data_IF_609724426573
#
_entry.id   IF_609724426573
#
_cell.length_a   1.000
_cell.length_b   1.000
_cell.length_c   1.000
_cell.angle_alpha   90.00
_cell.angle_beta   90.00
_cell.angle_gamma   90.00
#
_symmetry.space_group_name_H-M   'P 1'
#
loop_
_entity.id
_entity.type
_entity.pdbx_description
1 polymer ?
#
# COMPACT_ATOMS: atom_id res chain seq x y z
N UNK A 1 -34.02 -24.21 21.95
CA UNK A 1 -33.69 -22.98 22.54
C UNK A 1 -33.61 -21.76 22.14
N UNK A 2 -34.13 -20.65 21.98
CA UNK A 2 -35.07 -19.38 21.34
C UNK A 2 -33.49 -18.66 22.04
N UNK A 3 -33.01 -18.12 20.58
CA UNK A 3 -32.23 -16.67 20.56
C UNK A 3 -33.17 -15.76 20.89
N UNK A 4 -32.40 -15.86 22.03
CA UNK A 4 -33.45 -14.06 22.55
C UNK A 4 -32.92 -12.34 21.54
N UNK A 5 -33.83 -11.78 21.33
CA UNK A 5 -33.15 -10.51 20.78
C UNK A 5 -33.38 -9.73 21.68
N UNK A 6 -32.32 -8.91 22.32
CA UNK A 6 -32.38 -7.80 23.22
C UNK A 6 -31.77 -8.40 24.59
N UNK A 7 -30.62 -8.00 24.85
CA UNK A 7 -29.66 -7.11 25.97
C UNK A 7 -28.33 -7.33 25.25
N UNK A 8 -27.41 -6.17 26.10
CA UNK A 8 -26.12 -6.11 25.78
C UNK A 8 -25.03 -6.80 25.47
N UNK A 9 -25.57 -7.97 25.32
CA UNK A 9 -24.66 -9.16 25.14
C UNK A 9 -25.60 -10.68 24.21
N UNK A 10 -25.96 -9.65 22.76
CA UNK A 10 -26.39 -10.07 21.89
C UNK A 10 -25.04 -10.08 20.92
N UNK A 11 -24.85 -11.55 20.34
CA UNK A 11 -23.42 -11.56 19.84
C UNK A 11 -23.58 -10.55 18.96
N UNK A 12 -24.48 -10.63 17.92
CA UNK A 12 -24.34 -9.68 16.99
C UNK A 12 -23.82 -7.71 16.57
N UNK A 13 -24.77 -7.49 18.48
CA UNK A 13 -24.35 -6.52 18.82
C UNK A 13 -22.32 -5.95 19.30
N UNK A 14 -22.00 -7.29 19.78
CA UNK A 14 -20.82 -7.46 20.53
C UNK A 14 -19.97 -7.47 19.36
N UNK A 15 -19.98 -8.07 18.07
CA UNK A 15 -19.84 -8.62 16.94
C UNK A 15 -19.63 -7.11 16.60
N UNK A 16 -20.40 -6.50 16.39
CA UNK A 16 -20.44 -5.26 15.60
C UNK A 16 -19.71 -3.71 16.27
N UNK A 17 -20.06 -4.01 17.38
CA UNK A 17 -18.99 -3.21 18.08
C UNK A 17 -17.56 -3.37 18.09
N UNK A 18 -17.12 -4.55 18.46
CA UNK A 18 -16.11 -4.84 18.11
C UNK A 18 -15.19 -4.51 16.70
N UNK A 19 -16.40 -4.70 15.52
CA UNK A 19 -15.98 -4.29 14.16
C UNK A 19 -16.09 -2.31 14.09
N UNK A 20 -16.19 -1.87 14.90
CA UNK A 20 -16.57 -0.06 14.77
C UNK A 20 -15.70 -0.18 15.70
N UNK A 21 -14.88 -0.50 16.88
CA UNK A 21 -13.42 -0.29 17.20
C UNK A 21 -11.89 -0.59 16.15
N UNK A 22 -12.63 -1.20 14.71
CA UNK A 22 -11.18 -1.39 13.78
C UNK A 22 -11.01 -2.59 14.19
N UNK A 23 -11.95 -3.88 15.22
CA UNK A 23 -11.33 -5.19 15.20
C UNK A 23 -11.82 -5.85 13.72
N UNK A 24 -10.83 -6.73 13.34
CA UNK A 24 -11.20 -7.60 12.04
C UNK A 24 -12.21 -9.14 13.14
N UNK A 25 -13.21 -9.50 12.46
CA UNK A 25 -13.75 -10.40 13.01
C UNK A 25 -13.92 -11.72 12.27
N UNK A 26 -13.00 -12.71 11.47
CA UNK A 26 -12.90 -13.86 11.39
C UNK A 26 -13.55 -15.05 12.01
N UNK A 27 -14.80 -15.62 10.88
CA UNK A 27 -15.58 -16.77 11.05
C UNK A 27 -15.48 -17.60 10.35
N UNK A 28 -14.93 -18.76 11.23
CA UNK A 28 -14.87 -19.87 10.43
C UNK A 28 -15.76 -20.87 10.46
N UNK A 29 -16.77 -21.10 9.09
CA UNK A 29 -17.89 -22.16 9.74
C UNK A 29 -17.96 -23.74 8.95
N UNK A 30 -17.50 -24.43 10.45
CA UNK A 30 -17.56 -25.82 9.53
C UNK A 30 -18.52 -26.40 9.04
N UNK A 31 -18.63 -27.30 8.39
CA UNK A 31 -20.18 -27.65 7.70
C UNK A 31 -19.76 -29.25 7.81
N UNK A 32 -20.66 -29.77 8.40
CA UNK A 32 -20.58 -31.51 8.74
C UNK A 32 -21.10 -32.37 7.09
N UNK A 33 -20.74 -33.74 7.23
CA UNK A 33 -21.26 -34.17 6.31
C UNK A 33 -22.83 -34.15 6.04
N UNK A 34 -22.88 -34.15 4.88
CA UNK A 34 -24.82 -33.10 4.79
C UNK A 34 -25.12 -32.41 5.24
N UNK A 35 -24.29 -31.31 6.11
CA UNK A 35 -25.15 -30.25 6.75
C UNK A 35 -24.96 -28.80 5.48
N UNK A 36 -25.49 -28.32 5.92
CA UNK A 36 -25.66 -26.70 5.29
C UNK A 36 -24.69 -25.56 5.98
N UNK A 37 -24.22 -24.87 5.22
CA UNK A 37 -23.52 -23.69 6.21
C UNK A 37 -25.04 -22.76 6.97
N UNK A 38 -24.35 -22.20 7.50
CA UNK A 38 -24.82 -21.31 9.07
C UNK A 38 -25.00 -19.86 8.32
N UNK A 39 -25.95 -19.70 7.39
CA UNK A 39 -26.15 -18.23 6.89
C UNK A 39 -26.16 -16.86 8.13
N UNK A 40 -26.40 -17.08 9.26
CA UNK A 40 -26.58 -16.12 9.88
C UNK A 40 -25.24 -15.95 10.75
N UNK A 41 -24.07 -16.91 10.77
CA UNK A 41 -23.14 -16.58 11.08
C UNK A 41 -22.20 -15.73 10.17
N UNK A 42 -22.78 -15.82 9.04
CA UNK A 42 -22.29 -14.51 7.86
C UNK A 42 -22.36 -13.25 8.16
N UNK A 43 -23.51 -13.23 9.11
CA UNK A 43 -23.25 -11.39 9.89
C UNK A 43 -23.09 -11.38 10.54
N UNK A 44 -22.28 -11.95 11.73
CA UNK A 44 -21.38 -11.88 12.44
C UNK A 44 -19.75 -11.22 12.03
N UNK A 45 -19.26 -11.96 10.62
CA UNK A 45 -18.06 -11.81 10.25
C UNK A 45 -17.73 -10.04 9.78
N UNK A 46 -16.39 -10.12 9.86
CA UNK A 46 -16.30 -9.05 8.67
C UNK A 46 -16.49 -8.89 7.24
N UNK A 47 -16.27 -8.04 6.50
CA UNK A 47 -16.57 -8.24 4.78
C UNK A 47 -15.39 -8.80 4.53
N UNK A 48 -15.21 -9.56 4.00
CA UNK A 48 -14.69 -10.92 3.46
C UNK A 48 -13.87 -12.01 4.45
N UNK A 49 -14.91 -12.16 5.38
CA UNK A 49 -13.85 -13.22 6.85
C UNK A 49 -14.93 -14.28 7.20
N UNK A 50 -15.88 -14.00 6.30
CA UNK A 50 -16.75 -15.77 6.48
C UNK A 50 -16.14 -16.89 5.55
N UNK A 51 -15.39 -18.01 6.26
CA UNK A 51 -14.73 -18.79 5.43
C UNK A 51 -15.64 -20.31 6.05
N UNK A 52 -15.52 -21.54 4.86
CA UNK A 52 -16.26 -22.57 5.15
C UNK A 52 -15.39 -23.59 5.00
N UNK A 53 -14.98 -24.89 5.80
CA UNK A 53 -14.16 -25.87 5.53
C UNK A 53 -14.26 -26.58 3.98
N UNK A 54 -15.27 -26.50 3.38
CA UNK A 54 -15.64 -26.64 1.89
C UNK A 54 -14.93 -26.09 1.01
N UNK A 55 -14.83 -25.04 1.26
CA UNK A 55 -14.22 -23.90 0.02
C UNK A 55 -12.65 -23.74 1.07
N UNK A 56 -12.30 -24.42 2.13
CA UNK A 56 -10.61 -24.27 2.67
C UNK A 56 -10.34 -25.22 2.84
N UNK A 57 -10.15 -26.76 1.89
CA UNK A 57 -9.72 -28.17 1.78
C UNK A 57 -7.96 -27.97 2.49
N UNK A 58 -7.62 -26.79 2.34
CA UNK A 58 -5.98 -26.64 2.84
C UNK A 58 -5.91 -25.72 4.30
N UNK A 59 -6.09 -25.24 4.61
CA UNK A 59 -6.53 -24.11 5.58
C UNK A 59 -5.64 -22.91 4.71
N UNK A 60 -5.54 -22.55 3.44
CA UNK A 60 -4.83 -21.65 2.91
C UNK A 60 -5.72 -20.19 3.11
N UNK A 61 -7.19 -20.36 2.78
CA UNK A 61 -8.26 -19.34 3.17
C UNK A 61 -7.82 -18.83 5.04
N UNK A 62 -8.16 -19.12 5.76
CA UNK A 62 -7.99 -19.00 6.39
C UNK A 62 -6.46 -18.54 7.22
N UNK A 63 -5.25 -19.23 6.69
CA UNK A 63 -4.17 -18.59 6.80
C UNK A 63 -4.03 -16.97 6.72
N UNK A 64 -4.55 -16.86 4.87
CA UNK A 64 -4.58 -15.51 4.46
C UNK A 64 -5.44 -14.33 5.41
N UNK A 65 -6.32 -14.87 6.09
CA UNK A 65 -7.66 -13.91 6.65
C UNK A 65 -6.84 -13.63 7.19
N UNK A 66 -6.39 -14.72 8.44
CA UNK A 66 -5.51 -13.99 9.86
C UNK A 66 -4.12 -13.16 9.23
N UNK A 67 -3.43 -13.36 8.29
CA UNK A 67 -2.82 -12.46 7.53
C UNK A 67 -3.09 -10.83 7.41
N UNK A 68 -4.24 -11.03 6.50
CA UNK A 68 -5.11 -9.99 6.14
C UNK A 68 -6.01 -8.86 7.23
N UNK A 69 -5.82 -9.69 8.39
CA UNK A 69 -6.71 -9.05 9.50
C UNK A 69 -5.73 -7.86 9.83
N UNK A 70 -4.71 -8.17 10.26
CA UNK A 70 -3.55 -6.86 10.77
C UNK A 70 -3.03 -6.15 9.77
N UNK A 71 -3.48 -6.32 8.57
CA UNK A 71 -3.12 -5.58 7.20
C UNK A 71 -3.45 -4.36 7.35
N UNK A 72 -2.81 -3.08 7.30
CA UNK A 72 -2.99 -1.47 7.37
C UNK A 72 -1.74 -0.61 7.40
N UNK A 73 -2.02 0.64 6.89
CA UNK A 73 -0.92 1.65 6.83
C UNK A 73 -1.22 2.47 8.23
N UNK A 74 0.15 2.30 8.46
CA UNK A 74 0.38 3.58 9.48
C UNK A 74 -0.45 5.02 9.55
N UNK A 75 -1.15 6.20 10.90
CA UNK A 75 -1.42 7.29 10.67
C UNK A 75 -0.70 7.66 9.98
N UNK A 76 -1.28 8.78 8.97
CA UNK A 76 -0.50 9.42 8.07
C UNK A 76 -0.05 8.68 6.37
N UNK A 77 -0.30 7.92 6.31
CA UNK A 77 -0.06 6.83 5.44
C UNK A 77 -1.56 6.43 4.59
N UNK A 78 -1.35 6.32 3.34
CA UNK A 78 -2.21 6.03 2.50
C UNK A 78 -2.29 4.99 1.97
N UNK A 79 -2.96 4.08 1.70
CA UNK A 79 -3.17 3.16 0.64
C UNK A 79 -3.20 3.13 -1.29
N UNK A 80 -2.17 2.77 -1.31
CA UNK A 80 -2.40 2.86 -3.27
C UNK A 80 -3.38 2.34 -3.74
N UNK A 81 -3.63 0.88 -3.05
CA UNK A 81 -4.51 -0.26 -3.74
C UNK A 81 -5.43 -0.91 -2.53
N UNK A 82 -6.29 -1.67 -2.53
CA UNK A 82 -7.18 -2.19 -1.30
C UNK A 82 -7.29 -3.52 -1.85
N UNK A 83 -7.55 -4.39 -1.60
CA UNK A 83 -8.29 -5.48 -1.92
C UNK A 83 -9.75 -5.42 -1.79
N UNK A 84 -10.56 -5.69 -2.84
CA UNK A 84 -11.94 -5.87 -2.60
C UNK A 84 -12.86 -6.73 -1.66
N UNK A 85 -12.26 -7.45 -1.11
CA UNK A 85 -12.34 -8.89 -0.38
C UNK A 85 -12.41 -7.65 0.93
N UNK A 86 -11.67 -7.71 1.39
CA UNK A 86 -11.60 -6.95 2.86
C UNK A 86 -10.85 -6.26 3.12
N UNK A 87 -10.65 -5.58 2.60
CA UNK A 87 -10.31 -3.42 2.36
C UNK A 87 -8.80 -3.68 2.97
N UNK A 88 -7.87 -4.24 2.45
CA UNK A 88 -6.49 -4.20 3.02
C UNK A 88 -5.79 -4.05 2.00
N UNK A 89 -4.71 -3.22 2.27
CA UNK A 89 -3.26 -2.99 1.73
C UNK A 89 -3.00 -3.93 1.01
N UNK A 90 -3.37 -3.73 -1.28
CA UNK A 90 -2.76 -4.67 -1.67
C UNK A 90 -0.95 -4.73 -2.58
N UNK A 91 -0.65 -3.08 -1.81
CA UNK A 91 0.30 -2.47 -2.48
C UNK A 91 1.33 -1.84 -1.12
N UNK A 92 2.06 -0.92 -1.45
CA UNK A 92 2.50 0.18 -0.46
C UNK A 92 2.05 0.96 0.06
N UNK A 93 2.32 1.51 1.32
CA UNK A 93 1.59 2.73 2.00
C UNK A 93 2.27 3.98 1.49
N UNK A 94 1.65 5.22 1.50
CA UNK A 94 2.43 6.39 0.97
C UNK A 94 1.93 7.12 1.79
N UNK A 95 3.12 8.26 2.00
CA UNK A 95 2.79 10.05 2.40
C UNK A 95 3.62 10.76 1.53
N UNK A 96 2.63 11.53 1.02
CA UNK A 96 3.07 12.73 0.88
C UNK A 96 3.41 13.75 1.28
N UNK A 97 4.83 14.14 0.90
CA UNK A 97 4.93 15.22 1.61
C UNK A 97 4.89 16.74 0.93
N UNK A 98 4.43 17.90 1.09
CA UNK A 98 4.19 18.52 0.42
C UNK A 98 5.59 19.83 0.63
N UNK A 99 6.39 19.79 1.30
CA UNK A 99 7.69 20.18 1.92
C UNK A 99 8.23 20.04 0.21
N UNK A 100 9.04 20.77 -0.28
CA UNK A 100 9.91 20.78 -1.53
C UNK A 100 11.19 20.44 -1.02
N UNK A 101 12.06 19.05 -1.56
CA UNK A 101 13.47 18.53 -0.47
C UNK A 101 14.54 18.68 -1.73
N UNK A 102 15.71 18.96 -1.59
CA UNK A 102 16.63 18.16 -2.70
C UNK A 102 16.34 16.20 -2.32
N UNK A 103 16.87 15.74 -3.27
CA UNK A 103 16.97 14.05 -3.26
C UNK A 103 17.59 13.11 -2.06
N UNK A 104 18.31 13.68 -1.61
CA UNK A 104 19.16 13.13 -0.73
C UNK A 104 18.29 13.26 0.61
N UNK A 105 18.04 14.97 1.00
CA UNK A 105 17.32 14.86 2.36
C UNK A 105 15.79 14.36 2.35
N UNK A 106 14.82 13.59 0.81
CA UNK A 106 13.79 13.29 0.48
C UNK A 106 14.03 11.84 0.82
N UNK A 107 15.26 10.76 -0.06
CA UNK A 107 15.53 9.83 0.96
C UNK A 107 15.68 9.43 2.39
N UNK A 108 16.55 10.15 3.07
CA UNK A 108 17.04 10.19 3.97
C UNK A 108 15.70 10.38 4.98
N UNK A 109 14.78 11.10 4.67
CA UNK A 109 13.21 11.34 5.29
C UNK A 109 12.38 9.57 5.53
N UNK A 110 12.57 9.38 4.10
CA UNK A 110 11.92 8.16 4.16
C UNK A 110 12.97 6.92 4.81
N UNK A 111 13.73 7.07 4.56
CA UNK A 111 15.05 6.26 5.39
C UNK A 111 14.17 6.09 6.45
N UNK A 112 14.07 7.35 7.29
CA UNK A 112 13.65 7.44 9.03
C UNK A 112 12.28 6.90 9.84
N UNK A 113 11.37 6.88 8.33
CA UNK A 113 10.24 5.99 8.46
C UNK A 113 10.48 4.62 8.22
N UNK A 114 11.50 4.14 7.99
CA UNK A 114 11.30 2.52 7.80
C UNK A 114 10.61 2.17 6.14
N UNK A 115 11.43 3.50 5.50
CA UNK A 115 10.65 3.48 3.69
C UNK A 115 11.47 3.80 2.85
N UNK A 116 11.05 4.18 1.66
CA UNK A 116 12.01 4.66 0.58
C UNK A 116 11.32 5.69 0.10
N UNK A 117 11.88 6.40 -0.43
CA UNK A 117 11.09 7.36 -1.69
C UNK A 117 10.61 6.57 -2.60
N UNK A 118 9.05 7.18 -2.71
CA UNK A 118 8.11 6.15 -3.32
C UNK A 118 8.93 5.97 -4.92
N UNK A 119 8.61 4.76 -5.23
CA UNK A 119 9.38 4.17 -6.58
C UNK A 119 8.53 4.39 -7.56
N UNK A 120 7.40 4.14 -7.86
CA UNK A 120 6.69 5.11 -8.70
C UNK A 120 7.07 3.50 -9.96
N UNK A 121 6.75 2.82 -10.14
CA UNK A 121 7.44 1.78 -11.23
C UNK A 121 6.37 1.53 -12.05
N UNK A 122 5.24 2.17 -11.84
CA UNK A 122 4.01 1.98 -12.83
C UNK A 122 3.14 2.84 -12.96
N UNK A 123 2.79 3.26 -13.96
CA UNK A 123 1.46 4.50 -14.75
C UNK A 123 0.60 4.67 -13.48
N UNK A 124 0.50 3.64 -13.47
CA UNK A 124 -0.71 3.77 -11.95
C UNK A 124 -0.38 4.57 -10.59
N UNK A 125 0.73 3.77 -9.97
CA UNK A 125 1.31 4.80 -9.04
C UNK A 125 1.74 6.14 -9.56
N UNK A 126 2.13 6.44 -10.15
CA UNK A 126 2.48 7.89 -10.98
C UNK A 126 1.20 9.05 -10.95
N UNK A 127 0.27 7.81 -11.51
CA UNK A 127 -0.80 9.30 -11.58
C UNK A 127 -1.43 9.42 -10.18
N UNK A 128 -0.89 7.76 -9.04
CA UNK A 128 -1.91 7.99 -7.81
C UNK A 128 -1.14 9.04 -6.84
N UNK A 129 0.42 9.41 -7.02
CA UNK A 129 1.18 10.34 -6.58
C UNK A 129 0.90 11.92 -6.63
N UNK A 130 0.94 12.36 -8.12
CA UNK A 130 0.64 13.34 -9.09
C UNK A 130 -0.99 13.86 -8.13
N UNK A 131 -1.85 13.08 -8.04
CA UNK A 131 -3.27 13.43 -7.52
C UNK A 131 -2.85 14.14 -5.69
N UNK A 132 -1.68 13.79 -5.41
CA UNK A 132 -2.03 14.10 -3.96
C UNK A 132 -0.90 14.71 -3.50
N UNK A 133 -0.27 15.54 -4.27
CA UNK A 133 0.14 16.85 -5.20
C UNK A 133 -0.45 18.01 -5.48
N UNK A 134 0.02 19.13 -5.55
CA UNK A 134 -0.55 20.43 -6.20
C UNK A 134 -0.78 20.01 -7.68
N UNK A 135 -1.92 20.02 -8.07
CA UNK A 135 -2.02 20.08 -10.05
C UNK A 135 -0.53 20.76 -10.34
N UNK A 136 0.04 19.94 -11.78
CA UNK A 136 1.10 20.91 -12.13
C UNK A 136 2.58 20.64 -11.64
N UNK A 137 2.59 20.21 -10.22
CA UNK A 137 4.16 20.06 -9.99
C UNK A 137 4.94 18.53 -10.23
N UNK A 138 6.09 19.12 -10.38
CA UNK A 138 7.07 17.80 -10.24
C UNK A 138 7.18 17.52 -9.07
N UNK A 139 7.20 16.03 -8.90
CA UNK A 139 7.72 15.24 -7.65
C UNK A 139 9.03 14.38 -7.90
N UNK A 140 9.93 14.19 -6.79
CA UNK A 140 10.46 12.83 -6.72
C UNK A 140 10.01 11.75 -7.27
N UNK A 141 10.87 10.72 -7.99
CA UNK A 141 10.96 9.44 -7.66
C UNK A 141 11.96 8.75 -7.25
N UNK A 142 11.61 7.27 -6.86
CA UNK A 142 12.88 6.56 -6.52
C UNK A 142 14.19 5.53 -7.10
N UNK A 143 13.72 6.81 -8.67
CA UNK A 143 15.24 6.37 -9.62
C UNK A 143 16.35 7.36 -9.18
N UNK A 144 17.47 6.56 -9.28
CA UNK A 144 18.78 7.63 -9.63
C UNK A 144 19.88 6.66 -10.28
N UNK A 145 20.54 7.25 -10.67
CA UNK A 145 22.10 6.97 -11.78
C UNK A 145 22.85 6.59 -10.77
N UNK A 146 23.79 4.92 -10.52
CA UNK A 146 23.92 4.44 -10.36
C UNK A 146 25.67 4.13 -10.79
N UNK A 147 26.74 5.18 -10.46
CA UNK A 147 27.55 5.65 -10.97
C UNK A 147 28.51 4.39 -11.25
N UNK A 148 28.40 3.66 -10.65
CA UNK A 148 29.38 2.13 -10.66
C UNK A 148 29.01 0.79 -11.47
N UNK A 149 27.45 0.59 -11.49
CA UNK A 149 26.70 -0.04 -12.46
C UNK A 149 26.82 0.51 -13.84
N UNK A 150 26.80 1.67 -14.08
CA UNK A 150 26.47 2.98 -15.05
C UNK A 150 24.80 2.22 -15.29
N UNK A 151 24.07 2.39 -14.96
CA UNK A 151 22.72 2.45 -14.71
C UNK A 151 21.64 3.30 -13.61
N UNK A 152 20.57 3.30 -14.27
CA UNK A 152 18.90 3.57 -12.70
C UNK A 152 18.77 2.25 -12.19
N UNK A 153 18.96 2.91 -10.83
CA UNK A 153 18.44 2.07 -9.79
C UNK A 153 17.34 2.65 -8.85
N UNK A 154 16.51 1.66 -8.58
CA UNK A 154 15.02 2.15 -7.90
C UNK A 154 16.10 2.14 -6.30
N UNK A 155 15.17 2.78 -5.54
CA UNK A 155 15.76 3.12 -3.86
C UNK A 155 15.71 1.69 -3.29
N UNK A 156 14.48 0.56 -3.73
CA UNK A 156 14.71 -0.92 -2.75
C UNK A 156 16.07 -1.65 -3.49
N UNK A 157 16.70 -0.67 -4.39
CA UNK A 157 18.08 -1.61 -5.61
C UNK A 157 17.90 -2.19 -6.06
N UNK A 158 16.56 -2.42 -6.85
CA UNK A 158 16.57 -3.03 -7.70
C UNK A 158 16.63 -2.52 -9.77
N UNK A 159 17.19 -3.02 -10.56
CA UNK A 159 17.60 -2.30 -11.35
C UNK A 159 16.23 -1.67 -12.93
N UNK A 160 16.53 -0.26 -12.84
CA UNK A 160 15.21 -0.14 -14.17
C UNK A 160 15.72 -1.16 -15.11
N UNK A 161 14.14 -2.31 -15.10
CA UNK A 161 13.98 -2.94 -16.27
C UNK A 161 13.04 -2.56 -17.60
N UNK A 162 13.35 -2.85 -18.38
CA UNK A 162 12.16 -2.25 -19.49
C UNK A 162 12.70 -1.42 -20.69
N UNK A 163 12.54 -1.29 -21.71
CA UNK A 163 13.08 -0.93 -22.93
C UNK A 163 12.47 0.12 -23.32
N UNK A 164 10.52 0.61 -22.80
CA UNK A 164 9.87 1.70 -22.80
C UNK A 164 8.96 2.39 -21.70
N UNK A 165 10.25 3.36 -21.15
CA UNK A 165 10.31 3.99 -20.07
C UNK A 165 9.76 5.69 -20.58
N UNK A 166 8.76 6.18 -19.43
CA UNK A 166 8.15 7.48 -20.18
C UNK A 166 8.86 8.61 -19.49
N UNK A 167 10.30 8.64 -20.20
CA UNK A 167 11.55 9.71 -20.30
C UNK A 167 10.89 10.46 -21.22
N UNK A 168 11.12 11.66 -20.47
CA UNK A 168 10.81 13.00 -21.57
C UNK A 168 12.15 13.90 -22.41
N UNK A 169 12.79 12.83 -22.36
CA UNK A 169 14.02 12.79 -23.74
C UNK A 169 14.60 11.59 -24.57
N UNK A 170 15.14 11.42 -25.35
CA UNK A 170 15.82 10.09 -25.92
C UNK A 170 16.51 9.78 -25.26
N UNK A 171 17.39 11.07 -24.67
CA UNK A 171 18.51 10.51 -23.63
C UNK A 171 18.54 10.16 -22.26
N UNK A 172 18.36 9.23 -21.84
CA UNK A 172 17.61 9.18 -20.47
C UNK A 172 18.76 9.59 -19.38
N UNK A 173 19.86 10.05 -19.51
CA UNK A 173 21.13 10.41 -18.56
C UNK A 173 22.15 10.80 -19.64
N UNK A 174 22.29 11.98 -18.14
CA UNK A 174 23.69 13.26 -18.71
C UNK A 174 24.38 13.25 -17.22
N UNK A 175 25.68 13.44 -17.57
CA UNK A 175 26.81 13.98 -16.68
C UNK A 175 26.08 14.50 -15.49
N UNK A 176 25.73 14.59 -14.19
CA UNK A 176 25.44 15.75 -13.02
C UNK A 176 23.92 15.49 -13.22
N UNK A 177 22.79 14.93 -13.68
CA UNK A 177 22.04 15.01 -13.51
C UNK A 177 21.43 13.13 -13.27
N UNK A 178 21.57 12.85 -12.29
CA UNK A 178 21.96 11.30 -11.74
C UNK A 178 20.28 11.39 -11.05
N UNK A 179 19.64 12.64 -10.68
CA UNK A 179 18.33 12.22 -10.01
C UNK A 179 16.97 12.06 -10.88
N UNK A 180 16.15 11.36 -10.54
CA UNK A 180 14.74 11.42 -11.21
C UNK A 180 13.31 12.16 -10.95
N UNK A 181 12.73 13.10 -11.33
CA UNK A 181 11.68 13.90 -11.37
C UNK A 181 10.74 13.06 -12.06
N UNK A 182 9.38 13.24 -11.89
CA UNK A 182 8.24 12.69 -13.14
C UNK A 182 7.90 14.38 -12.98
N UNK A 183 7.47 14.64 -14.38
CA UNK A 183 6.67 16.12 -14.46
C UNK A 183 5.36 16.25 -15.61
N UNK A 184 4.21 16.34 -15.10
CA UNK A 184 3.36 16.93 -16.27
C UNK A 184 3.42 17.25 -17.62
N UNK A 185 2.88 16.56 -18.67
CA UNK A 185 3.17 16.91 -19.48
C UNK A 185 1.92 16.90 -20.44
N UNK A 186 1.21 17.82 -20.36
CA UNK A 186 -0.22 17.51 -20.83
C UNK A 186 -0.85 16.51 -19.90
N UNK A 187 -1.43 15.65 -20.34
CA UNK A 187 -2.01 14.59 -20.03
C UNK A 187 -1.26 13.48 -19.49
N UNK A 188 -0.16 13.47 -19.63
CA UNK A 188 1.08 12.23 -19.52
C UNK A 188 1.55 12.91 -18.29
N UNK A 189 2.36 12.21 -17.71
CA UNK A 189 3.30 12.10 -16.64
C UNK A 189 4.84 11.36 -17.13
N UNK A 190 5.42 12.01 -17.19
CA UNK A 190 7.16 12.09 -18.09
C UNK A 190 7.77 11.84 -16.78
N UNK A 191 9.17 11.17 -17.08
CA UNK A 191 10.66 11.10 -16.06
C UNK A 191 11.81 11.98 -16.74
N UNK A 192 12.08 12.63 -16.42
CA UNK A 192 13.11 14.00 -16.52
C UNK A 192 14.24 13.81 -15.58
N UNK A 193 14.94 13.54 -16.11
CA UNK A 193 16.53 13.41 -14.99
C UNK A 193 16.52 14.88 -14.81
N UNK A 194 17.35 15.56 -13.12
CA UNK A 194 18.03 16.52 -12.85
C UNK A 194 18.62 16.72 -11.97
N UNK A 195 19.33 17.72 -11.61
CA UNK A 195 20.50 17.74 -10.79
C UNK A 195 19.90 17.11 -8.92
N UNK A 196 20.24 16.39 -8.65
CA UNK A 196 19.75 16.01 -7.36
C UNK A 196 19.81 17.20 -6.08
N UNK A 197 20.46 17.94 -6.53
CA UNK A 197 20.32 19.68 -5.63
C UNK A 197 18.98 20.13 -5.80
N UNK A 198 18.50 20.25 -6.62
CA UNK A 198 16.82 20.61 -7.41
C UNK A 198 16.11 20.54 -6.07
N UNK A 199 15.22 21.12 -5.98
CA UNK A 199 13.77 20.82 -4.59
C UNK A 199 12.81 20.42 -5.23
N UNK A 200 12.42 19.07 -5.11
CA UNK A 200 10.81 18.97 -5.20
C UNK A 200 10.29 18.34 -4.26
N UNK A 201 8.90 18.27 -4.45
CA UNK A 201 8.01 17.49 -3.65
C UNK A 201 8.53 16.07 -3.82
N UNK A 202 7.76 15.48 -2.62
CA UNK A 202 8.31 13.55 -3.10
C UNK A 202 6.98 13.29 -1.91
N UNK A 203 6.90 11.66 -1.82
CA UNK A 203 6.13 10.91 -1.74
C UNK A 203 7.14 9.91 -0.67
N UNK A 204 6.71 9.46 0.60
CA UNK A 204 7.70 7.88 0.98
C UNK A 204 6.70 6.74 0.97
N UNK A 205 6.90 5.41 0.71
CA UNK A 205 6.28 4.35 0.45
C UNK A 205 7.28 3.36 1.73
N UNK A 206 6.51 2.94 2.48
CA UNK A 206 6.38 1.55 3.65
C UNK A 206 5.59 0.80 3.04
N UNK A 207 6.44 -0.49 3.14
CA UNK A 207 5.60 -1.99 3.74
C UNK A 207 4.67 -1.50 4.61
N UNK A 208 2.82 -2.28 3.99
CA UNK A 208 2.10 -2.38 5.15
C UNK A 208 2.56 -2.80 6.17
N UNK A 209 1.55 -2.50 7.25
CA UNK A 209 2.04 -3.28 8.70
C UNK A 209 1.20 -4.76 8.52
N UNK A 210 1.72 -5.72 8.75
CA UNK A 210 1.26 -6.80 8.69
C UNK A 210 2.02 -8.02 9.90
N UNK A 211 1.95 -9.04 9.91
CA UNK A 211 2.33 -10.15 10.29
C UNK A 211 3.89 -10.20 10.48
N UNK A 212 4.44 -9.76 9.29
CA UNK A 212 5.73 -10.05 9.32
C UNK A 212 6.46 -8.42 9.46
N UNK A 213 5.62 -7.38 9.41
CA UNK A 213 6.08 -5.86 9.66
C UNK A 213 5.33 -5.28 10.55
N UNK A 214 6.11 -5.40 11.77
CA UNK A 214 5.44 -5.43 12.84
C UNK A 214 5.70 -3.13 13.08
N UNK A 215 3.91 -2.97 13.03
CA UNK A 215 3.61 -1.79 13.57
C UNK A 215 3.03 -1.75 14.70
N UNK A 216 3.93 -0.68 15.72
CA UNK A 216 2.73 -0.40 16.66
C UNK A 216 1.95 1.25 16.09
N UNK A 217 0.15 0.62 16.07
CA UNK A 217 -0.61 1.65 16.19
C UNK A 217 -0.36 2.65 17.33
N UNK A 218 0.09 4.18 17.30
CA UNK A 218 0.42 5.00 17.94
C UNK A 218 -1.26 5.04 18.09
N UNK A 219 -1.75 4.98 18.82
CA UNK A 219 -3.35 5.07 19.48
C UNK A 219 -3.49 6.58 19.77
#
# INVERSE_FOLDING_TARGET
MGFSVGGAFAPGQVAAQFKEDNGVLVVYNYVEEHGFPETKLKNLASPGYFLTNTEDNNGDAIRRALCDANCFCRLGYDTFETDPMRNTPTAACYSAKQAQTNYQLATNRCRSESGFIALGKEENQTDYLERKFNSGSSFWIGLKWDQFKQSYLWADGSALSGTAQPWASSSPHQTGVDCVRVVPQGSELVWAPVDCRETFTYSCEVSPCDSQTYCTQDV
#
